data_IF_746158694090
#
_entry.id   IF_746158694090
#
_cell.length_a   1.000
_cell.length_b   1.000
_cell.length_c   1.000
_cell.angle_alpha   90.00
_cell.angle_beta   90.00
_cell.angle_gamma   90.00
#
_symmetry.space_group_name_H-M   'P 1'
#
loop_
_entity.id
_entity.type
_entity.pdbx_description
1 polymer ?
#
# COMPACT_ATOMS: atom_id res chain seq x y z
N UNK A 1 -3.98 19.02 2.40
CA UNK A 1 -2.84 19.37 2.56
C UNK A 1 -1.98 18.87 4.00
N UNK A 2 -0.82 18.23 3.81
CA UNK A 2 -0.24 17.91 5.39
C UNK A 2 0.97 19.00 5.65
N UNK A 3 0.94 19.39 6.70
CA UNK A 3 2.15 19.85 6.66
C UNK A 3 3.47 19.29 7.15
N UNK A 4 4.32 19.65 7.45
CA UNK A 4 5.76 19.19 7.84
C UNK A 4 5.85 18.15 8.90
N UNK A 5 5.92 16.92 8.24
CA UNK A 5 6.31 15.95 9.93
C UNK A 5 4.98 15.04 10.04
N UNK A 6 4.02 15.90 9.54
CA UNK A 6 2.26 15.27 9.68
C UNK A 6 2.54 13.92 8.57
N UNK A 7 2.32 14.07 7.19
CA UNK A 7 2.23 12.72 6.84
C UNK A 7 2.84 11.42 7.58
N UNK A 8 1.92 10.79 7.51
CA UNK A 8 1.92 9.45 8.31
C UNK A 8 2.06 8.14 7.24
N UNK A 9 2.57 6.89 7.38
CA UNK A 9 2.59 5.48 6.20
C UNK A 9 1.76 5.10 7.97
N UNK A 10 1.72 3.30 7.38
CA UNK A 10 1.30 2.17 8.66
C UNK A 10 2.73 1.68 8.79
N UNK A 11 3.27 1.38 9.98
CA UNK A 11 4.30 0.37 10.25
C UNK A 11 3.86 -1.07 9.05
N UNK A 12 4.89 -1.43 9.62
CA UNK A 12 4.78 -3.24 8.87
C UNK A 12 3.55 -4.13 9.90
N UNK A 13 2.49 -4.56 9.10
CA UNK A 13 1.25 -4.51 9.17
C UNK A 13 1.10 -6.00 8.61
N UNK A 14 0.34 -7.09 8.55
CA UNK A 14 0.03 -8.01 8.59
C UNK A 14 -1.42 -7.93 7.30
N UNK A 15 -1.52 -8.88 6.47
CA UNK A 15 -3.03 -9.26 5.52
C UNK A 15 -3.45 -10.64 5.05
N UNK A 16 -3.80 -10.86 5.12
CA UNK A 16 -4.27 -12.60 4.34
C UNK A 16 -6.03 -12.47 4.04
N UNK A 17 -6.22 -13.47 2.99
CA UNK A 17 -7.98 -13.78 2.71
C UNK A 17 -8.14 -12.82 1.75
N UNK A 18 -7.71 -11.57 1.36
CA UNK A 18 -8.37 -10.56 0.39
C UNK A 18 -7.19 -9.58 -0.22
N UNK A 19 -7.53 -8.95 -0.95
CA UNK A 19 -7.01 -7.89 -1.79
C UNK A 19 -6.90 -6.56 -1.02
N UNK A 20 -5.85 -5.67 -1.30
CA UNK A 20 -5.41 -4.43 -0.85
C UNK A 20 -5.38 -3.46 -2.42
N UNK A 21 -6.50 -2.74 -2.76
CA UNK A 21 -5.90 -1.83 -3.93
C UNK A 21 -6.36 -0.26 -3.25
N UNK A 22 -4.98 -0.16 -3.82
CA UNK A 22 -4.32 0.98 -3.42
C UNK A 22 -4.35 2.16 -4.96
N UNK A 23 -5.37 3.16 -4.72
CA UNK A 23 -5.12 4.12 -5.94
C UNK A 23 -4.58 5.83 -5.37
N UNK A 24 -3.30 6.17 -5.86
CA UNK A 24 -2.79 7.59 -5.34
C UNK A 24 -3.77 8.49 -6.44
N UNK A 25 -4.09 9.59 -6.09
CA UNK A 25 -4.69 10.89 -6.87
C UNK A 25 -3.58 11.44 -6.93
N UNK A 26 -2.62 12.00 -5.51
CA UNK A 26 -2.11 12.87 -5.56
C UNK A 26 -1.15 12.76 -4.49
N UNK A 27 0.64 12.42 -4.92
CA UNK A 27 1.43 12.44 -4.07
C UNK A 27 2.38 11.42 -4.49
N UNK A 28 2.93 10.41 -3.24
CA UNK A 28 3.93 9.60 -3.73
C UNK A 28 4.14 8.54 -2.93
N UNK A 29 3.84 7.07 -2.44
CA UNK A 29 3.96 6.26 -1.44
C UNK A 29 4.61 5.34 -1.85
N UNK A 30 5.84 4.75 -0.80
CA UNK A 30 6.73 3.55 -0.83
C UNK A 30 5.68 2.10 -0.35
N UNK A 31 5.84 1.11 -0.75
CA UNK A 31 5.70 -0.13 -0.14
C UNK A 31 6.66 -0.91 -0.15
N UNK A 32 6.85 -1.78 0.88
CA UNK A 32 7.86 -2.89 0.68
C UNK A 32 7.01 -3.96 1.44
N UNK A 33 7.07 -5.61 1.48
CA UNK A 33 6.70 -6.72 1.34
C UNK A 33 8.02 -7.38 2.12
N UNK A 34 7.55 -8.61 3.15
CA UNK A 34 8.31 -9.73 3.46
C UNK A 34 9.04 -10.71 2.24
N UNK A 35 7.63 -10.64 1.62
CA UNK A 35 7.86 -11.70 0.10
C UNK A 35 9.00 -10.83 -0.80
N UNK A 36 9.94 -10.08 -0.83
CA UNK A 36 10.69 -9.22 -1.20
C UNK A 36 9.90 -8.33 -2.16
N UNK A 37 8.92 -7.88 -2.57
CA UNK A 37 7.92 -7.29 -3.09
C UNK A 37 7.88 -5.87 -2.58
N UNK A 38 7.16 -4.86 -3.55
CA UNK A 38 7.80 -3.64 -2.72
C UNK A 38 7.88 -2.63 -4.26
N UNK A 39 7.24 -1.47 -3.95
CA UNK A 39 7.46 -0.38 -5.17
C UNK A 39 6.80 0.99 -4.74
N UNK A 40 7.48 2.09 -6.05
CA UNK A 40 6.33 3.52 -5.42
C UNK A 40 5.35 3.87 -6.23
N UNK A 41 4.30 3.68 -5.62
CA UNK A 41 3.42 4.16 -6.09
C UNK A 41 2.90 5.93 -6.27
N UNK A 42 2.68 6.35 -7.63
CA UNK A 42 2.76 7.40 -7.85
C UNK A 42 1.43 8.18 -8.19
N UNK A 43 1.16 9.47 -8.98
CA UNK A 43 0.10 10.09 -9.36
C UNK A 43 -0.80 9.28 -10.59
N UNK A 44 -1.69 8.80 -10.22
CA UNK A 44 -2.46 7.57 -11.17
C UNK A 44 -2.61 6.61 -10.72
N UNK A 45 -0.96 5.91 -10.62
CA UNK A 45 -0.83 4.48 -10.25
C UNK A 45 -2.07 3.85 -9.34
N UNK A 46 -1.94 2.89 -9.89
CA UNK A 46 -2.75 1.47 -9.19
C UNK A 46 -2.34 0.46 -8.73
N UNK A 47 -1.70 0.23 -7.09
CA UNK A 47 -1.02 -1.09 -6.59
C UNK A 47 -2.40 -1.91 -6.57
N UNK A 48 -2.32 -3.64 -7.26
CA UNK A 48 -3.49 -4.28 -6.64
C UNK A 48 -2.66 -5.21 -6.18
N UNK A 49 -2.60 -5.28 -4.98
CA UNK A 49 -1.89 -6.56 -3.85
C UNK A 49 -2.73 -7.65 -3.46
N UNK A 50 -2.44 -9.08 -4.02
CA UNK A 50 -3.69 -9.70 -3.32
C UNK A 50 -2.64 -10.35 -2.17
N UNK A 51 -3.29 -10.42 -1.02
CA UNK A 51 -2.58 -11.05 -0.12
C UNK A 51 -2.54 -12.00 0.14
N UNK A 52 -3.76 -12.99 -0.37
CA UNK A 52 -3.95 -14.67 -0.30
C UNK A 52 -3.28 -15.30 0.83
N UNK A 53 -2.51 -16.17 1.18
CA UNK A 53 -2.25 -16.80 2.46
C UNK A 53 -1.84 -16.05 3.21
N UNK A 54 -0.90 -15.02 2.54
CA UNK A 54 -0.42 -13.79 3.51
C UNK A 54 0.66 -13.11 3.40
N UNK A 55 1.18 -12.01 3.79
CA UNK A 55 1.77 -11.21 3.81
C UNK A 55 2.30 -10.39 5.12
N UNK A 56 3.26 -9.65 5.44
CA UNK A 56 3.61 -8.38 6.43
C UNK A 56 3.87 -7.63 5.66
N UNK A 57 3.70 -5.88 5.50
CA UNK A 57 4.16 -5.34 4.43
C UNK A 57 4.12 -3.45 5.46
N UNK A 58 4.87 -2.92 4.60
CA UNK A 58 4.75 -1.39 5.35
C UNK A 58 4.47 -0.37 4.01
N UNK A 59 3.64 0.43 4.53
CA UNK A 59 3.47 1.26 3.33
C UNK A 59 3.05 2.52 3.96
N UNK A 60 4.17 4.00 3.29
CA UNK A 60 4.99 4.47 4.19
C UNK A 60 4.64 6.03 2.68
N UNK A 61 4.58 7.37 3.40
CA UNK A 61 5.25 8.24 2.15
C UNK A 61 6.57 8.43 2.16
N UNK A 62 7.58 9.18 1.28
CA UNK A 62 8.50 9.08 0.83
C UNK A 62 9.13 10.38 2.09
N UNK A 63 10.59 9.98 2.61
CA UNK A 63 10.52 10.98 3.73
C UNK A 63 10.78 12.35 3.17
N UNK A 64 10.80 12.76 2.00
CA UNK A 64 10.94 13.98 1.09
C UNK A 64 9.70 14.46 1.49
N UNK A 65 9.01 13.94 1.19
CA UNK A 65 6.78 13.76 1.67
C UNK A 65 6.70 14.79 3.13
N UNK A 66 7.73 13.44 3.98
CA UNK A 66 7.24 14.09 5.10
C UNK A 66 8.20 15.40 5.46
N UNK A 67 8.72 15.67 5.48
CA UNK A 67 10.20 16.54 5.78
C UNK A 67 9.59 17.88 5.06
N UNK A 68 9.10 17.86 3.95
CA UNK A 68 8.23 19.32 3.42
C UNK A 68 6.83 18.92 3.68
N UNK A 69 5.55 18.60 4.09
CA UNK A 69 4.51 18.13 3.58
C UNK A 69 4.36 18.20 2.60
N UNK A 70 3.04 18.76 2.06
CA UNK A 70 2.14 18.48 0.93
C UNK A 70 0.91 18.09 0.77
N UNK A 71 0.54 17.45 -0.56
CA UNK A 71 -0.68 16.73 -0.98
C UNK A 71 -0.60 15.27 -0.84
N UNK A 72 -1.01 14.53 0.30
CA UNK A 72 -1.28 12.96 -0.26
C UNK A 72 -2.89 12.67 0.06
N UNK A 73 -3.01 12.14 -1.54
CA UNK A 73 -4.60 11.74 -1.35
C UNK A 73 -4.41 10.50 -2.13
N UNK A 74 -5.34 9.44 -1.60
CA UNK A 74 -5.59 8.65 -2.09
C UNK A 74 -6.41 7.71 -1.41
N UNK A 75 -6.93 6.15 -2.24
CA UNK A 75 -8.04 5.76 -1.57
C UNK A 75 -7.59 4.09 -1.36
N UNK A 76 -8.35 3.37 -0.69
CA UNK A 76 -7.30 2.04 -0.70
C UNK A 76 -9.02 1.00 -0.36
N UNK A 77 -8.95 0.15 -0.98
CA UNK A 77 -10.07 -0.51 -1.01
C UNK A 77 -9.74 -2.33 -0.81
N UNK A 78 -10.48 -2.49 0.00
CA UNK A 78 -10.14 -4.18 0.33
C UNK A 78 -11.12 -5.08 0.01
N UNK A 79 -11.20 -5.39 -1.12
CA UNK A 79 -11.90 -6.31 -2.22
C UNK A 79 -11.74 -8.12 -1.21
N UNK A 80 -12.51 -8.69 -0.96
CA UNK A 80 -12.63 -9.74 -0.29
C UNK A 80 -12.55 -11.27 -1.38
N UNK A 81 -11.43 -12.22 -1.54
CA UNK A 81 -11.12 -13.13 -2.12
C UNK A 81 -12.27 -14.61 -1.77
N UNK A 82 -12.40 -15.07 -2.64
CA UNK A 82 -13.51 -16.15 -2.82
C UNK A 82 -12.77 -17.27 -1.75
N UNK A 83 -14.02 -18.34 -0.93
CA UNK A 83 -12.93 -18.91 -0.59
C UNK A 83 -12.13 -20.11 -0.79
N UNK A 84 -11.64 -20.66 -1.92
CA UNK A 84 -11.03 -21.22 -2.63
C UNK A 84 -9.61 -20.54 -2.93
N UNK A 85 -9.56 -19.27 -2.83
CA UNK A 85 -8.61 -18.42 -3.21
C UNK A 85 -7.68 -17.68 -2.50
N UNK A 86 -8.74 -17.77 -0.71
CA UNK A 86 -7.95 -16.99 0.37
C UNK A 86 -6.45 -17.84 0.53
N UNK A 87 -6.07 -18.71 -0.08
CA UNK A 87 -4.74 -19.11 0.40
C UNK A 87 -3.67 -19.26 -0.95
N UNK A 88 -4.23 -18.73 -1.68
CA UNK A 88 -3.17 -18.62 -3.15
C UNK A 88 -1.99 -17.39 -2.17
N UNK A 89 -0.77 -18.07 -3.68
CA UNK A 89 0.46 -17.26 -3.34
C UNK A 89 0.24 -15.44 -3.49
N UNK A 90 0.99 -14.69 -2.22
CA UNK A 90 0.62 -13.01 -2.75
C UNK A 90 1.31 -13.06 -4.31
N UNK A 91 0.37 -12.06 -4.30
CA UNK A 91 1.18 -11.39 -5.92
C UNK A 91 0.35 -9.97 -5.75
N UNK A 92 1.08 -9.24 -6.58
CA UNK A 92 0.95 -7.74 -7.27
C UNK A 92 0.88 -7.76 -8.58
N UNK A 93 0.28 -6.92 -9.24
CA UNK A 93 0.02 -6.41 -10.25
C UNK A 93 0.13 -4.77 -10.89
#
# INVERSE_FOLDING_TARGET
EYAAGEPKGTPWHPHRGFETVTYLIDGTFIHQDSNGGGGTIENGDTQWMTAGSGLLHIEAPPESLVMSGGLFHGLQLWVNLPKADKMMAPRYQ
#
